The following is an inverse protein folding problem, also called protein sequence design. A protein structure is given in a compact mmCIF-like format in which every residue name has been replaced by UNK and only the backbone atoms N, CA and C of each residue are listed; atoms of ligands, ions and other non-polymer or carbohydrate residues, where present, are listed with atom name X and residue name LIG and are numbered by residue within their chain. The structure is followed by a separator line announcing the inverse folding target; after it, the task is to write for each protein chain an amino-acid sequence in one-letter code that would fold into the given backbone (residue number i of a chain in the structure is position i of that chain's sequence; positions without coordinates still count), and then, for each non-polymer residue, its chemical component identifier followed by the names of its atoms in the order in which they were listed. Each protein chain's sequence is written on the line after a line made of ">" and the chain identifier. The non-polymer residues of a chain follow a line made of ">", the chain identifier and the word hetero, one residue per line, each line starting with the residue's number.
data_IF_595563183327
#
_entry.id   IF_595563183327
#
_cell.length_a   1.000
_cell.length_b   1.000
_cell.length_c   1.000
_cell.angle_alpha   90.00
_cell.angle_beta   90.00
_cell.angle_gamma   90.00
#
_symmetry.space_group_name_H-M   'P 1'
#
loop_
_entity.id
_entity.type
_entity.pdbx_description
1 polymer ?
#
# COMPACT_ATOMS: atom_id res chain seq x y z
N UNK A 1 -9.59 20.17 -45.48
CA UNK A 1 -10.00 19.47 -43.57
C UNK A 1 -10.45 18.43 -43.01
N UNK A 2 -10.85 17.22 -44.35
CA UNK A 2 -10.72 15.59 -43.81
C UNK A 2 -9.44 14.94 -43.74
N UNK A 3 -8.52 15.65 -44.27
CA UNK A 3 -7.00 14.97 -44.31
C UNK A 3 -6.39 15.47 -43.58
N UNK A 4 -6.65 16.51 -42.77
CA UNK A 4 -5.52 17.39 -41.67
C UNK A 4 -6.14 16.27 -40.65
N UNK A 5 -7.19 16.12 -40.44
CA UNK A 5 -7.88 15.20 -39.01
C UNK A 5 -7.32 13.89 -38.85
N UNK A 6 -7.47 13.21 -40.41
CA UNK A 6 -6.67 11.57 -40.02
C UNK A 6 -5.07 11.78 -39.91
N UNK A 7 -4.23 13.07 -40.68
CA UNK A 7 -2.88 12.91 -39.52
C UNK A 7 -2.74 13.56 -38.45
N UNK A 8 -3.46 14.22 -38.02
CA UNK A 8 -3.45 14.54 -36.65
C UNK A 8 -3.99 12.91 -35.66
N UNK A 9 -4.90 12.58 -35.78
CA UNK A 9 -5.56 11.15 -35.14
C UNK A 9 -4.48 10.30 -35.34
N UNK A 10 -3.62 9.84 -36.40
CA UNK A 10 -2.94 9.21 -35.85
C UNK A 10 -1.34 9.48 -35.68
N UNK A 11 -0.86 10.39 -35.51
CA UNK A 11 0.18 11.27 -34.68
C UNK A 11 -0.54 10.97 -32.99
N UNK A 12 -1.61 11.47 -32.86
CA UNK A 12 -1.97 11.07 -31.09
C UNK A 12 -2.22 9.70 -30.85
N UNK A 13 -2.44 8.36 -31.71
CA UNK A 13 -2.69 7.12 -31.85
C UNK A 13 -1.41 6.66 -31.63
N UNK A 14 -0.05 7.22 -32.43
CA UNK A 14 1.52 6.69 -32.57
C UNK A 14 2.22 6.89 -31.01
N UNK A 15 1.71 7.85 -30.48
CA UNK A 15 2.15 8.72 -28.40
C UNK A 15 1.54 8.15 -27.77
N UNK A 16 0.10 7.63 -27.90
CA UNK A 16 -0.21 6.91 -26.98
C UNK A 16 0.14 5.72 -27.12
N UNK A 17 0.66 4.80 -27.81
CA UNK A 17 1.13 3.51 -27.83
C UNK A 17 2.60 3.37 -27.78
N UNK A 18 3.14 4.35 -27.77
CA UNK A 18 4.74 4.46 -27.14
C UNK A 18 4.70 4.95 -25.41
N UNK A 19 4.22 5.30 -25.13
CA UNK A 19 3.67 5.64 -23.67
C UNK A 19 3.11 4.14 -22.61
N UNK A 20 2.17 3.63 -23.44
CA UNK A 20 1.69 2.45 -22.96
C UNK A 20 2.43 1.36 -22.54
N UNK A 21 3.33 1.22 -24.12
CA UNK A 21 4.83 0.08 -24.01
C UNK A 21 5.60 0.42 -22.93
N UNK A 22 5.95 1.84 -22.48
CA UNK A 22 6.74 2.21 -21.75
C UNK A 22 6.44 1.82 -20.33
N UNK A 23 4.97 1.97 -19.90
CA UNK A 23 4.26 1.46 -18.70
C UNK A 23 4.44 0.26 -18.35
N UNK A 24 4.61 -0.27 -19.17
CA UNK A 24 3.89 -2.11 -19.14
C UNK A 24 5.69 -2.75 -18.76
N UNK A 25 6.35 -2.35 -19.34
CA UNK A 25 7.97 -2.61 -19.38
C UNK A 25 8.47 -1.97 -17.92
N UNK A 26 7.97 -0.87 -17.30
CA UNK A 26 8.18 -0.49 -15.99
C UNK A 26 7.94 -1.60 -15.13
N UNK A 27 6.52 -1.57 -15.28
CA UNK A 27 5.82 -2.51 -14.12
C UNK A 27 6.51 -3.74 -14.56
N UNK A 28 6.56 -4.82 -15.53
CA UNK A 28 6.88 -6.02 -15.63
C UNK A 28 8.36 -6.09 -15.00
N UNK A 29 9.41 -4.67 -15.18
CA UNK A 29 10.24 -4.87 -14.52
C UNK A 29 10.52 -4.83 -12.73
N UNK A 30 9.23 -3.92 -12.19
CA UNK A 30 9.39 -3.60 -11.24
C UNK A 30 8.39 -5.04 -10.29
N UNK A 31 7.69 -6.33 -11.01
CA UNK A 31 6.94 -6.84 -10.24
C UNK A 31 8.17 -8.45 -10.22
N UNK A 32 9.01 -8.55 -11.75
CA UNK A 32 10.24 -8.99 -11.44
C UNK A 32 11.29 -9.18 -10.44
N UNK A 33 11.51 -7.76 -9.96
CA UNK A 33 12.46 -7.83 -9.08
C UNK A 33 11.90 -7.46 -7.70
N UNK A 34 10.54 -7.69 -7.68
CA UNK A 34 9.88 -7.43 -6.64
C UNK A 34 9.34 -8.79 -6.00
N UNK A 35 9.39 -9.72 -7.03
CA UNK A 35 9.07 -11.22 -6.89
C UNK A 35 7.73 -10.86 -6.70
N UNK A 36 6.48 -10.57 -7.16
CA UNK A 36 5.56 -10.58 -7.49
C UNK A 36 4.33 -11.41 -8.17
N UNK A 37 4.93 -12.41 -8.95
CA UNK A 37 5.18 -13.92 -9.17
C UNK A 37 5.02 -14.38 -7.93
N UNK A 38 5.64 -14.35 -7.50
CA UNK A 38 5.61 -15.54 -6.08
C UNK A 38 4.14 -14.84 -4.78
N UNK A 39 4.00 -13.45 -4.74
CA UNK A 39 3.10 -13.15 -4.19
C UNK A 39 1.88 -13.52 -4.08
N UNK A 40 1.19 -13.92 -5.16
CA UNK A 40 -0.18 -14.38 -5.89
C UNK A 40 -0.29 -15.86 -4.69
N UNK A 41 0.85 -16.53 -4.63
CA UNK A 41 0.38 -17.74 -3.96
C UNK A 41 0.79 -17.69 -2.68
N UNK A 42 1.03 -16.54 -2.06
CA UNK A 42 1.23 -16.42 -0.66
C UNK A 42 -0.21 -16.21 0.07
N UNK A 43 -0.37 -16.99 1.48
CA UNK A 43 -1.63 -17.31 2.15
C UNK A 43 -1.65 -16.22 3.14
N UNK A 44 -0.43 -15.84 3.89
CA UNK A 44 -0.13 -15.29 5.18
C UNK A 44 1.12 -14.32 5.21
N UNK A 45 0.35 -13.43 5.69
CA UNK A 45 1.86 -12.34 6.32
C UNK A 45 1.90 -12.63 8.18
N UNK A 46 2.85 -12.54 8.84
CA UNK A 46 2.29 -12.53 10.09
C UNK A 46 3.90 -11.98 10.25
N UNK A 47 3.65 -10.38 10.88
CA UNK A 47 4.84 -9.46 10.85
C UNK A 47 4.83 -8.56 12.02
N UNK A 48 5.62 -9.03 12.99
CA UNK A 48 6.07 -8.54 14.10
C UNK A 48 6.78 -6.51 13.80
N UNK A 49 6.51 -5.87 14.32
CA UNK A 49 6.94 -4.58 13.98
C UNK A 49 6.85 -3.53 15.24
N UNK A 50 8.25 -2.53 15.11
CA UNK A 50 8.12 -1.55 15.48
C UNK A 50 7.25 0.11 14.82
N UNK A 51 6.47 1.22 15.25
CA UNK A 51 6.34 2.36 15.03
C UNK A 51 7.24 3.32 15.97
N UNK A 52 7.64 3.93 15.21
CA UNK A 52 8.22 5.56 16.43
C UNK A 52 7.14 6.49 15.72
N UNK A 53 6.73 7.49 16.93
CA UNK A 53 6.48 8.67 16.91
C UNK A 53 6.89 9.05 17.69
N UNK A 54 7.22 10.63 17.47
CA UNK A 54 8.08 11.71 18.35
C UNK A 54 8.77 10.67 19.56
N UNK A 55 9.76 9.97 19.31
CA UNK A 55 10.90 8.72 19.70
C UNK A 55 10.31 7.89 20.42
N UNK A 56 9.27 8.20 20.65
CA UNK A 56 8.35 6.71 21.90
C UNK A 56 8.20 5.49 20.53
N UNK A 57 8.55 4.84 20.91
CA UNK A 57 8.44 3.15 20.22
C UNK A 57 7.17 1.99 20.65
N UNK A 58 6.30 1.81 19.86
CA UNK A 58 4.83 1.38 19.62
C UNK A 58 5.23 -0.22 19.08
N UNK A 59 4.88 -1.25 19.96
CA UNK A 59 5.09 -2.63 18.91
C UNK A 59 3.63 -2.85 18.87
N UNK A 60 3.47 -3.42 17.12
CA UNK A 60 2.69 -3.53 16.41
C UNK A 60 2.54 -5.04 15.87
N UNK A 61 2.32 -5.66 15.52
CA UNK A 61 1.47 -7.15 15.12
C UNK A 61 0.57 -6.95 13.61
N UNK A 62 0.95 -7.01 12.92
CA UNK A 62 0.16 -6.92 11.14
C UNK A 62 0.10 -8.71 10.98
N UNK A 63 -1.44 -8.77 10.75
CA UNK A 63 -1.60 -10.53 9.99
C UNK A 63 -2.90 -10.14 9.54
N UNK A 64 -2.32 -10.64 8.58
CA UNK A 64 -2.36 -10.75 6.61
C UNK A 64 -3.25 -12.24 6.36
N UNK A 65 -4.47 -12.42 6.00
CA UNK A 65 -4.75 -13.82 5.74
C UNK A 65 -5.29 -14.04 4.24
N UNK A 66 -5.32 -13.87 3.46
CA UNK A 66 -5.72 -14.11 2.01
C UNK A 66 -7.49 -16.00 1.89
N UNK A 67 -8.48 -14.91 1.05
CA UNK A 67 -8.78 -14.00 0.67
C UNK A 67 -9.10 -12.73 1.98
N UNK A 68 -8.17 -11.30 1.27
CA UNK A 68 -9.13 -10.20 2.05
C UNK A 68 -8.86 -10.22 3.68
N UNK A 69 -8.81 -10.84 4.37
CA UNK A 69 -8.13 -10.43 5.45
C UNK A 69 -6.71 -10.03 5.99
N UNK A 70 -7.66 -9.27 7.38
CA UNK A 70 -6.62 -8.57 8.10
C UNK A 70 -6.51 -8.21 9.68
N UNK A 71 -5.51 -7.95 10.07
CA UNK A 71 -5.62 -7.55 11.53
C UNK A 71 -4.30 -7.04 12.08
N UNK A 72 -4.22 -5.30 12.79
CA UNK A 72 -3.31 -4.49 13.41
C UNK A 72 -4.05 -4.73 14.87
N UNK A 73 -2.90 -4.73 15.60
CA UNK A 73 -2.88 -4.67 17.04
C UNK A 73 -1.37 -3.93 16.95
N UNK A 74 -1.62 -3.00 18.07
CA UNK A 74 -0.84 -1.75 18.49
C UNK A 74 -1.06 -1.73 19.46
N UNK A 75 0.29 -1.35 20.42
CA UNK A 75 0.54 -1.01 22.07
C UNK A 75 0.99 0.05 22.13
N UNK A 76 0.51 0.55 23.21
CA UNK A 76 0.63 2.25 23.38
C UNK A 76 0.38 2.39 24.59
N UNK A 77 1.31 2.78 25.38
CA UNK A 77 1.28 2.87 27.15
C UNK A 77 1.05 1.71 27.88
N UNK A 78 1.11 0.47 27.28
CA UNK A 78 0.46 -0.96 27.74
C UNK A 78 -0.96 -0.80 27.64
N UNK A 79 -1.70 -0.20 26.86
CA UNK A 79 -2.84 -0.65 26.14
C UNK A 79 -2.84 -0.75 24.54
N UNK A 80 -3.84 -1.68 24.80
CA UNK A 80 -3.88 -2.44 23.27
C UNK A 80 -4.70 -1.81 22.38
N UNK A 81 -4.84 -1.45 20.96
CA UNK A 81 -5.55 -1.38 19.77
C UNK A 81 -5.55 -2.34 18.89
N UNK A 82 -6.73 -2.85 18.51
CA UNK A 82 -6.92 -3.52 17.57
C UNK A 82 -7.91 -2.89 16.62
N UNK A 83 -7.42 -3.22 15.26
CA UNK A 83 -8.02 -3.04 13.93
C UNK A 83 -8.58 -3.91 13.33
N UNK A 84 -9.45 -5.05 12.63
CA UNK A 84 -9.47 -5.42 11.90
C UNK A 84 -10.27 -5.67 10.83
N UNK A 85 -10.21 -6.84 9.90
CA UNK A 85 -11.37 -6.74 8.43
C UNK A 85 -11.56 -8.28 8.26
N UNK A 86 -12.48 -9.03 8.27
CA UNK A 86 -12.75 -10.67 8.38
C UNK A 86 -13.24 -10.64 6.84
N UNK A 87 -12.50 -10.09 5.86
CA UNK A 87 -13.57 -10.23 4.68
C UNK A 87 -14.66 -9.49 4.51
N UNK A 88 -15.57 -9.18 5.20
CA UNK A 88 -16.79 -8.39 4.92
C UNK A 88 -16.89 -7.38 5.72
N UNK A 89 -16.73 -7.46 7.03
CA UNK A 89 -17.07 -6.29 8.04
C UNK A 89 -15.21 -5.95 8.61
N UNK A 90 -15.54 -4.67 8.91
CA UNK A 90 -14.06 -4.21 9.77
C UNK A 90 -14.71 -3.82 11.18
N UNK A 91 -13.87 -4.06 12.12
CA UNK A 91 -13.71 -3.51 13.33
C UNK A 91 -12.86 -3.11 14.25
N UNK A 92 -12.73 -2.06 15.18
CA UNK A 92 -11.71 -1.44 15.86
C UNK A 92 -12.33 -1.71 17.51
N UNK A 93 -11.34 -2.09 18.02
CA UNK A 93 -11.18 -1.33 19.56
C UNK A 93 -9.94 -0.60 20.17
N UNK A 94 -10.44 0.63 20.78
CA UNK A 94 -9.50 1.94 20.80
C UNK A 94 -9.92 2.04 22.14
N UNK A 95 -9.12 1.68 23.53
CA UNK A 95 -9.11 1.95 24.41
C UNK A 95 -9.41 3.39 24.91
N UNK A 96 -8.57 4.46 24.48
CA UNK A 96 -8.56 5.44 24.95
C UNK A 96 -9.75 6.38 24.06
N UNK A 97 -10.41 5.50 23.09
CA UNK A 97 -11.64 6.70 22.37
C UNK A 97 -13.12 5.90 22.88
N UNK A 98 -12.73 5.48 23.77
CA UNK A 98 -13.89 4.73 24.27
C UNK A 98 -13.80 3.41 25.11
N UNK A 99 -14.37 2.37 26.06
CA UNK A 99 -14.59 0.69 25.79
C UNK A 99 -15.95 0.45 25.01
N UNK A 100 -15.05 -0.69 24.36
CA UNK A 100 -16.03 -1.40 23.81
C UNK A 100 -15.30 -1.46 22.24
N UNK A 101 -16.00 -2.17 21.03
CA UNK A 101 -15.75 -3.00 19.86
C UNK A 101 -16.52 -1.67 18.84
N UNK A 102 -15.91 -1.31 18.09
CA UNK A 102 -16.85 -0.05 17.06
C UNK A 102 -16.71 -0.89 15.76
N UNK A 103 -17.70 -0.60 15.08
CA UNK A 103 -17.86 -1.27 13.38
C UNK A 103 -16.90 -0.18 12.33
N UNK A 104 -16.24 -0.37 11.56
CA UNK A 104 -15.22 0.48 10.47
C UNK A 104 -16.27 0.67 9.74
N UNK A 105 -16.51 2.02 8.74
CA UNK A 105 -17.92 1.86 7.76
C UNK A 105 -16.94 3.11 6.84
N UNK A 106 -17.57 3.58 5.82
CA UNK A 106 -16.63 4.50 4.87
C UNK A 106 -15.57 4.17 4.66
N UNK A 107 -14.75 5.59 4.69
CA UNK A 107 -13.48 5.68 4.65
C UNK A 107 -12.27 4.45 5.32
N UNK A 108 -12.72 4.31 6.51
CA UNK A 108 -12.34 3.56 7.35
C UNK A 108 -12.20 2.38 7.14
N UNK A 109 -12.65 1.50 6.40
CA UNK A 109 -13.30 0.01 6.12
C UNK A 109 -13.01 0.03 4.50
N UNK A 110 -12.81 0.81 4.03
CA UNK A 110 -11.62 1.06 2.28
C UNK A 110 -10.51 0.98 3.11
N UNK A 111 -9.99 1.70 3.92
CA UNK A 111 -8.49 1.75 4.30
C UNK A 111 -8.14 0.38 5.00
N UNK A 112 -9.08 -0.38 5.55
CA UNK A 112 -8.94 -1.71 5.79
C UNK A 112 -9.04 -2.63 4.74
N UNK A 113 -9.75 -2.63 3.83
CA UNK A 113 -9.92 -3.47 2.65
C UNK A 113 -8.28 -3.39 2.09
N UNK A 114 -7.82 -1.58 2.49
CA UNK A 114 -6.69 -1.56 1.22
C UNK A 114 -5.58 -2.24 2.23
N UNK A 115 -5.39 -2.20 3.48
CA UNK A 115 -4.17 -2.94 3.87
C UNK A 115 -4.59 -4.37 3.86
N UNK A 116 -6.18 -5.21 3.87
CA UNK A 116 -6.02 -6.52 3.59
C UNK A 116 -5.07 -7.04 1.92
N UNK A 117 -5.05 -6.32 0.99
CA UNK A 117 -4.56 -6.78 -0.20
C UNK A 117 -2.93 -6.81 0.29
N UNK A 118 -2.88 -7.86 -0.49
CA UNK A 118 -1.46 -9.04 0.14
C UNK A 118 -0.43 -8.46 -1.57
N UNK A 119 -1.24 -8.48 -2.42
CA UNK A 119 -0.60 -8.12 -3.48
C UNK A 119 0.16 -6.63 -3.74
N UNK A 120 -0.61 -5.78 -2.84
CA UNK A 120 -0.25 -4.25 -3.19
C UNK A 120 -0.97 -3.55 -4.81
N UNK A 121 -1.34 -2.13 -4.73
CA UNK A 121 -2.03 -1.78 -5.82
C UNK A 121 -1.40 -1.59 -6.94
N UNK A 122 -0.17 -1.99 -7.30
CA UNK A 122 0.21 -1.84 -8.70
C UNK A 122 0.22 -3.22 -9.42
N UNK A 123 0.05 -4.32 -8.37
CA UNK A 123 0.20 -5.64 -8.95
C UNK A 123 -1.48 -5.64 -9.28
N UNK A 124 -1.94 -6.21 -10.46
CA UNK A 124 -3.38 -6.79 -11.08
C UNK A 124 -4.09 -5.62 -10.97
N UNK A 125 -3.56 -4.11 -11.03
CA UNK A 125 -4.44 -3.10 -10.55
C UNK A 125 -5.35 -2.85 -11.28
N UNK A 126 -5.71 -3.16 -13.07
CA UNK A 126 -6.68 -3.75 -13.69
C UNK A 126 -7.63 -4.69 -13.74
N UNK A 127 -7.66 -5.66 -13.02
CA UNK A 127 -8.56 -6.83 -12.67
C UNK A 127 -9.34 -5.54 -10.92
N UNK A 128 -8.71 -5.05 -10.49
CA UNK A 128 -8.61 -4.10 -9.04
C UNK A 128 -9.59 -3.10 -9.51
N UNK A 129 -10.01 -3.06 -10.73
CA UNK A 129 -10.28 -1.41 -11.22
C UNK A 129 -9.65 -0.37 -11.46
N UNK A 130 -7.96 -0.20 -11.28
CA UNK A 130 -7.16 1.09 -10.83
C UNK A 130 -7.12 0.91 -12.03
N UNK A 131 -6.73 2.64 -13.04
CA UNK A 131 -5.73 2.94 -13.35
C UNK A 131 -4.46 3.87 -13.07
N UNK A 132 -3.38 3.14 -14.01
CA UNK A 132 -2.11 3.80 -13.79
C UNK A 132 -1.61 4.51 -15.02
N UNK A 133 -0.91 5.68 -14.50
CA UNK A 133 -1.01 6.76 -15.38
C UNK A 133 0.99 7.07 -15.35
N UNK A 134 1.83 6.65 -16.64
CA UNK A 134 3.32 6.92 -16.68
C UNK A 134 3.43 8.38 -16.74
N UNK A 135 3.95 9.06 -15.51
CA UNK A 135 4.04 10.47 -15.61
C UNK A 135 5.50 10.69 -15.93
N UNK A 136 6.14 10.00 -16.40
CA UNK A 136 7.47 10.12 -17.01
C UNK A 136 8.73 9.25 -15.94
N UNK A 137 10.12 9.87 -16.29
CA UNK A 137 11.40 9.71 -15.29
C UNK A 137 11.44 11.18 -14.91
N UNK A 138 12.03 11.17 -13.61
CA UNK A 138 12.42 12.33 -12.40
C UNK A 138 13.57 12.10 -12.39
N UNK A 139 13.96 12.82 -11.24
CA UNK A 139 14.86 12.66 -10.14
C UNK A 139 14.13 12.77 -8.89
N UNK A 140 14.46 11.70 -7.92
CA UNK A 140 13.64 11.85 -6.54
C UNK A 140 14.67 11.56 -5.70
N UNK A 141 14.95 12.54 -4.87
CA UNK A 141 15.66 12.56 -4.21
C UNK A 141 17.62 12.47 -4.14
N UNK A 142 18.08 12.27 -5.37
CA UNK A 142 18.97 12.69 -5.96
C UNK A 142 19.28 11.15 -7.10
N UNK A 143 17.89 10.30 -7.03
CA UNK A 143 17.88 9.25 -7.82
C UNK A 143 17.07 8.83 -8.69
N UNK A 144 17.45 8.73 -10.12
CA UNK A 144 16.44 8.67 -11.26
C UNK A 144 15.43 7.41 -10.64
N UNK A 145 14.21 7.63 -10.78
CA UNK A 145 13.15 7.72 -10.42
C UNK A 145 11.64 7.02 -11.58
N UNK A 146 10.77 6.27 -11.91
CA UNK A 146 9.96 6.46 -12.87
C UNK A 146 8.57 7.15 -11.72
N UNK A 147 7.79 7.58 -12.38
CA UNK A 147 6.82 8.34 -11.54
C UNK A 147 5.46 7.95 -12.23
N UNK A 148 4.70 7.00 -11.14
CA UNK A 148 3.55 6.47 -11.71
C UNK A 148 2.32 7.53 -10.64
N UNK A 149 1.25 7.69 -11.36
CA UNK A 149 -0.10 8.28 -11.11
C UNK A 149 -1.06 6.54 -11.01
N UNK A 150 -1.08 5.92 -9.77
CA UNK A 150 -2.52 5.44 -9.65
C UNK A 150 -3.76 6.07 -9.17
N UNK A 151 -5.12 5.80 -9.80
CA UNK A 151 -5.68 5.90 -9.30
C UNK A 151 -6.75 5.02 -9.24
N UNK A 152 -7.76 4.73 -7.87
CA UNK A 152 -8.29 3.26 -8.05
C UNK A 152 -9.87 3.63 -8.61
N UNK A 153 -10.59 2.19 -8.12
CA UNK A 153 -11.81 2.72 -8.20
C UNK A 153 -12.93 2.89 -7.97
N UNK A 154 -11.88 3.95 -6.71
CA UNK A 154 -13.10 5.03 -6.28
C UNK A 154 -12.74 6.51 -5.90
N UNK A 155 -11.47 6.10 -7.50
CA UNK A 155 -11.54 7.64 -7.36
C UNK A 155 -10.03 8.88 -6.45
N UNK A 156 -9.80 7.23 -5.75
CA UNK A 156 -7.71 7.66 -4.78
C UNK A 156 -7.05 7.60 -5.48
N UNK A 157 -6.44 8.68 -5.20
CA UNK A 157 -5.02 8.87 -6.27
C UNK A 157 -3.67 8.85 -5.53
N UNK A 158 -2.79 7.70 -5.93
CA UNK A 158 -1.70 7.71 -4.90
C UNK A 158 -0.42 7.96 -6.16
N UNK A 159 0.68 8.82 -6.00
CA UNK A 159 1.99 8.08 -6.90
C UNK A 159 2.85 7.66 -6.51
N UNK A 160 3.75 6.79 -7.36
CA UNK A 160 4.50 5.80 -6.65
C UNK A 160 5.86 6.54 -7.69
N UNK A 161 6.94 6.19 -6.82
CA UNK A 161 8.14 6.61 -7.73
C UNK A 161 8.82 5.29 -7.26
N UNK A 162 8.75 4.61 -8.79
CA UNK A 162 9.88 3.53 -8.70
C UNK A 162 11.48 3.81 -9.09
N UNK A 163 12.23 3.58 -8.17
CA UNK A 163 13.69 3.65 -8.95
C UNK A 163 13.91 2.81 -10.22
N UNK A 164 14.90 3.79 -10.97
CA UNK A 164 15.30 2.48 -11.98
C UNK A 164 16.12 2.15 -12.43
N UNK A 165 16.96 2.06 -11.04
CA UNK A 165 18.19 1.10 -11.36
C UNK A 165 17.59 -0.18 -11.03
N UNK A 166 16.58 -0.24 -9.80
CA UNK A 166 16.41 -1.14 -8.96
C UNK A 166 14.68 -1.98 -9.27
N UNK A 167 14.46 -1.37 -9.30
CA UNK A 167 12.86 -1.39 -9.32
C UNK A 167 12.25 -1.28 -8.20
N UNK A 168 12.57 -0.88 -7.25
CA UNK A 168 12.10 -0.50 -6.30
C UNK A 168 11.17 0.48 -5.73
N UNK A 169 10.11 0.58 -4.75
CA UNK A 169 9.68 2.03 -4.81
C UNK A 169 10.08 2.46 -3.76
N UNK A 170 10.97 3.79 -4.31
CA UNK A 170 11.38 5.07 -3.13
C UNK A 170 10.15 5.97 -2.60
N UNK A 171 9.35 6.15 -2.72
CA UNK A 171 8.38 6.89 -1.91
C UNK A 171 7.27 6.59 -2.95
N UNK A 172 6.21 6.32 -1.87
CA UNK A 172 4.57 6.80 -2.62
C UNK A 172 3.97 8.55 -1.48
N UNK A 173 2.92 8.99 -2.28
CA UNK A 173 2.76 10.30 -2.33
C UNK A 173 0.99 9.68 -2.34
N UNK A 174 0.26 10.13 -1.00
CA UNK A 174 -0.78 9.91 -1.27
C UNK A 174 -1.93 10.86 -0.43
N UNK A 175 -3.57 10.52 -0.76
CA UNK A 175 -4.13 11.40 0.81
C UNK A 175 -4.89 10.72 1.55
N UNK A 176 -5.18 11.10 2.61
CA UNK A 176 -5.85 10.41 3.66
C UNK A 176 -6.79 11.36 4.07
N UNK A 177 -8.13 10.96 3.91
CA UNK A 177 -9.55 12.06 4.38
C UNK A 177 -9.27 11.73 6.34
N UNK A 178 -8.81 12.40 6.95
CA UNK A 178 -9.45 12.49 8.38
C UNK A 178 -9.70 13.72 9.27
N UNK A 179 -10.72 13.36 10.42
CA UNK A 179 -11.18 14.67 10.29
C UNK A 179 -12.02 15.60 9.48
N UNK A 180 -12.89 15.17 8.52
CA UNK A 180 -13.06 16.17 7.21
C UNK A 180 -12.03 16.92 6.53
N UNK A 181 -10.60 16.91 6.76
CA UNK A 181 -9.63 17.03 5.97
C UNK A 181 -8.90 16.04 4.90
N UNK A 182 -8.21 16.60 3.55
CA UNK A 182 -7.27 16.04 3.22
C UNK A 182 -6.52 16.59 4.02
N UNK A 183 -5.47 15.15 4.00
CA UNK A 183 -4.17 15.82 4.11
C UNK A 183 -3.35 14.53 3.24
N UNK A 184 -2.13 15.13 2.54
CA UNK A 184 -1.41 14.93 2.46
C UNK A 184 0.06 13.73 3.36
N UNK A 185 0.06 12.50 2.21
CA UNK A 185 1.33 11.75 3.46
C UNK A 185 2.10 11.70 1.85
N UNK A 186 3.74 11.28 2.54
CA UNK A 186 4.52 10.82 1.70
C UNK A 186 5.38 9.66 2.99
N UNK A 187 4.94 8.26 2.12
CA UNK A 187 6.07 7.20 2.98
C UNK A 187 7.13 7.01 1.53
N UNK A 188 7.90 6.81 2.72
CA UNK A 188 9.46 6.63 2.05
C UNK A 188 9.69 5.27 2.30
N UNK A 189 9.74 4.24 1.50
CA UNK A 189 10.88 3.12 1.86
C UNK A 189 11.83 2.86 1.94
N UNK A 190 12.61 2.79 3.24
CA UNK A 190 14.52 3.23 3.50
C UNK A 190 15.29 1.73 3.00
N UNK A 191 14.49 1.40 3.56
CA UNK A 191 14.99 -0.73 3.51
C UNK A 191 14.16 -1.38 3.21
N UNK A 192 14.68 -2.47 2.24
CA UNK A 192 14.34 -3.50 2.09
C UNK A 192 14.62 -4.57 2.41
N UNK A 193 13.81 -6.04 2.53
CA UNK A 193 14.75 -7.52 2.78
C UNK A 193 14.06 -8.38 1.73
N UNK A 194 14.53 -9.05 1.52
CA UNK A 194 14.27 -10.78 0.76
C UNK A 194 13.37 -11.57 1.77
N UNK A 195 11.98 -11.60 1.84
CA UNK A 195 11.32 -12.97 2.64
C UNK A 195 11.00 -13.89 1.43
N UNK A 196 11.17 -15.29 1.39
CA UNK A 196 10.88 -15.81 0.42
C UNK A 196 11.47 -15.37 -1.49
N UNK A 197 11.87 -14.74 -1.32
CA UNK A 197 12.18 -14.16 -2.67
C UNK A 197 11.36 -13.14 -2.97
N UNK A 198 10.92 -12.71 -1.99
CA UNK A 198 10.00 -11.51 -2.47
C UNK A 198 10.53 -10.17 -1.71
N UNK A 199 10.55 -9.08 -2.00
CA UNK A 199 10.99 -7.81 -1.78
C UNK A 199 10.16 -6.85 -0.94
N UNK A 200 10.45 -6.73 0.15
CA UNK A 200 9.53 -6.01 1.42
C UNK A 200 9.97 -5.08 1.77
N UNK A 201 8.83 -4.06 2.10
CA UNK A 201 9.95 -2.79 2.40
C UNK A 201 10.27 -2.98 3.90
N UNK A 202 11.36 -3.07 5.17
CA UNK A 202 11.34 -3.72 6.36
C UNK A 202 11.49 -2.10 7.25
N UNK A 203 12.19 -1.21 6.51
CA UNK A 203 11.80 -0.03 7.12
C UNK A 203 11.44 1.59 6.49
N UNK A 204 10.12 2.04 6.92
CA UNK A 204 9.49 3.04 6.12
C UNK A 204 9.59 4.13 7.19
N UNK A 205 9.57 5.56 6.51
CA UNK A 205 8.87 6.45 7.29
C UNK A 205 8.20 7.28 6.30
N UNK A 206 7.33 7.73 7.54
CA UNK A 206 5.73 8.03 6.66
C UNK A 206 5.90 9.65 7.86
N UNK A 207 5.92 10.89 6.34
CA UNK A 207 5.58 12.12 7.03
C UNK A 207 3.81 12.35 6.81
N UNK A 208 3.72 13.25 7.58
CA UNK A 208 2.05 14.15 7.08
C UNK A 208 2.46 15.31 8.30
N UNK A 209 1.15 15.86 8.00
CA UNK A 209 1.35 17.40 8.31
C UNK A 209 1.10 17.34 10.06
N UNK A 210 0.61 16.19 10.51
CA UNK A 210 1.01 16.18 12.08
C UNK A 210 2.22 15.92 12.80
N UNK A 211 3.51 15.50 12.01
CA UNK A 211 4.91 15.13 12.42
C UNK A 211 4.69 14.12 11.57
N UNK A 212 5.95 13.12 11.54
CA UNK A 212 6.80 11.88 11.34
C UNK A 212 6.56 10.94 12.14
N UNK A 213 6.61 9.56 11.42
CA UNK A 213 6.72 8.54 12.10
C UNK A 213 7.35 7.94 11.15
N UNK A 214 8.17 6.18 11.75
CA UNK A 214 8.82 5.50 11.38
C UNK A 214 7.89 4.04 11.79
N UNK A 215 7.98 3.33 10.59
CA UNK A 215 7.67 1.70 10.89
C UNK A 215 8.95 0.79 10.80
N UNK A 216 9.49 -0.56 11.40
CA UNK A 216 10.43 -1.18 11.07
C UNK A 216 10.25 -2.69 11.33
N UNK A 217 9.70 -3.60 10.26
CA UNK A 217 9.37 -4.69 10.03
C UNK A 217 10.37 -5.66 10.91
N UNK A 218 10.63 -5.88 11.88
CA UNK A 218 11.14 -7.18 12.63
C UNK A 218 11.21 -8.24 12.73
N UNK A 219 10.34 -9.11 12.32
CA UNK A 219 10.55 -10.30 11.60
C UNK A 219 9.03 -10.40 11.00
N UNK A 220 9.06 -10.88 9.53
CA UNK A 220 8.19 -10.83 8.72
C UNK A 220 8.43 -12.78 8.58
N UNK A 221 7.14 -13.43 8.57
CA UNK A 221 7.12 -14.74 8.26
C UNK A 221 5.88 -14.47 7.01
N UNK A 222 5.69 -15.47 6.50
CA UNK A 222 5.42 -15.95 4.92
C UNK A 222 4.65 -17.56 4.90
N UNK A 223 3.02 -17.88 5.25
CA UNK A 223 2.42 -18.96 5.32
C UNK A 223 2.65 -19.99 6.60
N UNK A 224 2.30 -19.15 7.39
CA UNK A 224 2.61 -19.60 8.97
C UNK A 224 1.03 -19.64 8.37
N UNK A 225 0.70 -20.90 9.66
CA UNK A 225 -0.74 -20.82 9.85
C UNK A 225 -1.39 -19.74 10.82
N UNK A 226 -2.80 -19.61 10.40
CA UNK A 226 -3.08 -17.87 10.91
C UNK A 226 -4.93 -18.19 11.43
N UNK A 227 -4.91 -18.79 12.67
CA UNK A 227 -6.49 -19.08 12.67
C UNK A 227 -7.84 -17.87 12.35
N UNK A 228 -9.02 -18.10 11.72
CA UNK A 228 -9.76 -17.37 11.25
C UNK A 228 -10.28 -16.41 12.46
N UNK A 229 -10.66 -17.27 13.54
CA UNK A 229 -11.36 -16.58 14.83
C UNK A 229 -10.32 -15.38 15.16
N UNK A 230 -9.18 -14.82 14.87
CA UNK A 230 -8.44 -13.91 15.30
C UNK A 230 -9.02 -12.54 14.74
N UNK A 231 -9.74 -12.62 13.52
CA UNK A 231 -10.62 -11.76 12.37
C UNK A 231 -11.22 -10.93 13.09
N UNK A 232 -12.49 -12.13 13.30
CA UNK A 232 -14.00 -12.18 13.71
C UNK A 232 -13.88 -11.07 14.91
N UNK A 233 -14.88 -10.40 14.17
CA UNK A 233 -15.28 -9.59 15.66
C UNK A 233 -15.79 -10.52 17.08
N UNK A 234 -15.11 -9.62 18.48
CA UNK A 234 -14.89 -10.34 19.19
C UNK A 234 -16.57 -10.13 20.33
N UNK A 235 -17.09 -11.23 20.28
CA UNK A 235 -18.50 -11.26 21.15
C UNK A 235 -18.63 -9.97 22.28
N UNK A 236 -19.59 -9.68 22.52
CA UNK A 236 -19.93 -8.42 23.90
C UNK A 236 -19.89 -9.08 24.97
#
# INVERSE_FOLDING_TARGET
>A
MKRTFLLAALMLFALISTQAQSLDKVLDSYYKANGLDKIADVKTFDIEAKVSVMGMEMPMHIRVKNPDKFRVDMEMMGQKTTSAFDGENGWMINPMMGAGVQDLEGAQLKQAMGQADMEGALYNYKAKGSNIEMLGKVDADGAEAYKLKLTDKDGAVQTYYINADDYMISKVESKAEAMGQSMDIVTKMVEYKDVKGIKMASKMEIEMPMGKQSVVMEEIKIDEPIDDTIFEKPAK
#
